data_IF_113860608983
#
_entry.id   IF_113860608983
#
_cell.length_a   1.000
_cell.length_b   1.000
_cell.length_c   1.000
_cell.angle_alpha   90.00
_cell.angle_beta   90.00
_cell.angle_gamma   90.00
#
_symmetry.space_group_name_H-M   'P 1'
#
loop_
_entity.id
_entity.type
_entity.pdbx_description
1 polymer ?
#
# COMPACT_ATOMS: atom_id res chain seq x y z
N UNK A 1 18.30 -35.34 31.53
CA UNK A 1 17.77 -34.24 31.53
C UNK A 1 18.19 -33.53 30.81
N UNK A 2 18.28 -33.46 29.61
CA UNK A 2 18.79 -32.17 28.86
C UNK A 2 17.48 -31.08 28.62
N UNK A 3 18.45 -30.08 29.51
CA UNK A 3 17.16 -28.73 29.54
C UNK A 3 17.54 -27.61 28.09
N UNK A 4 18.82 -28.51 27.22
CA UNK A 4 19.60 -27.44 26.37
C UNK A 4 18.62 -27.29 24.92
N UNK A 5 16.98 -27.72 24.74
CA UNK A 5 17.16 -27.45 23.34
C UNK A 5 15.23 -26.87 23.28
N UNK A 6 15.42 -25.40 24.19
CA UNK A 6 13.58 -25.13 24.52
C UNK A 6 14.65 -23.62 23.14
N UNK A 7 14.80 -24.07 21.96
CA UNK A 7 14.75 -23.28 20.98
C UNK A 7 13.41 -22.00 21.25
N UNK A 8 14.07 -20.93 21.68
CA UNK A 8 12.92 -19.54 22.03
C UNK A 8 12.52 -19.19 20.24
N UNK A 9 11.52 -19.28 19.83
CA UNK A 9 10.95 -19.09 18.59
C UNK A 9 9.74 -18.30 18.39
N UNK A 10 10.96 -17.23 18.49
CA UNK A 10 9.98 -15.76 18.54
C UNK A 10 9.46 -15.90 17.22
N UNK A 11 8.10 -16.22 17.71
CA UNK A 11 7.11 -16.25 17.12
C UNK A 11 6.36 -14.36 16.76
N UNK A 12 6.59 -13.45 15.29
CA UNK A 12 6.37 -13.04 14.72
C UNK A 12 5.30 -12.87 14.15
N UNK A 13 3.82 -12.11 14.66
CA UNK A 13 2.65 -12.49 14.07
C UNK A 13 2.63 -10.79 13.72
N UNK A 14 2.96 -11.33 12.07
CA UNK A 14 2.96 -10.74 10.94
C UNK A 14 1.53 -10.45 10.65
N UNK A 15 0.65 -9.48 11.12
CA UNK A 15 -0.71 -9.04 10.84
C UNK A 15 -1.32 -8.89 9.48
N UNK A 16 -1.82 -9.34 8.89
CA UNK A 16 -2.37 -8.83 7.46
C UNK A 16 -2.62 -7.99 7.07
N UNK A 17 -2.38 -7.01 5.82
CA UNK A 17 -2.34 -5.65 5.60
C UNK A 17 -4.06 -5.67 5.14
N UNK A 18 -4.22 -4.37 5.28
CA UNK A 18 -5.41 -3.49 5.06
C UNK A 18 -5.97 -2.36 4.69
N UNK A 19 -7.00 -1.96 4.16
CA UNK A 19 -7.10 -0.81 3.77
C UNK A 19 -7.45 -0.13 4.79
N UNK A 20 -6.79 1.33 5.68
CA UNK A 20 -7.53 1.68 6.41
C UNK A 20 -8.12 2.81 6.28
N UNK A 21 -8.10 3.46 5.05
CA UNK A 21 -8.86 4.28 4.11
C UNK A 21 -8.72 3.69 2.75
N UNK A 22 -9.88 3.21 1.73
CA UNK A 22 -10.08 3.08 0.94
C UNK A 22 -10.32 4.01 -0.43
N UNK A 23 -10.05 4.16 -1.32
CA UNK A 23 -10.04 4.87 -2.55
C UNK A 23 -11.34 4.97 -2.65
N UNK A 24 -12.53 6.03 -3.12
CA UNK A 24 -13.58 6.41 -3.27
C UNK A 24 -13.97 7.17 -4.39
N UNK A 25 -15.04 6.51 -5.42
CA UNK A 25 -15.53 7.42 -6.43
C UNK A 25 -15.53 9.09 -6.30
N UNK A 26 -14.55 9.70 -7.20
CA UNK A 26 -14.32 10.73 -7.01
C UNK A 26 -14.61 11.65 -8.84
N UNK A 27 -15.66 12.29 -8.74
CA UNK A 27 -16.01 13.42 -9.53
C UNK A 27 -15.35 14.77 -9.88
N UNK A 28 -14.45 15.36 -10.70
CA UNK A 28 -13.68 16.31 -11.06
C UNK A 28 -14.51 17.25 -12.35
N UNK A 29 -14.35 18.68 -12.63
CA UNK A 29 -14.77 19.04 -13.89
C UNK A 29 -13.64 19.17 -14.69
N UNK A 30 -13.58 19.09 -15.99
CA UNK A 30 -12.83 19.07 -16.82
C UNK A 30 -11.31 20.09 -16.25
N UNK A 31 -10.38 20.00 -16.88
CA UNK A 31 -9.15 20.78 -15.93
C UNK A 31 -8.94 20.86 -14.76
N UNK A 32 -10.19 20.51 -13.92
CA UNK A 32 -9.78 20.47 -12.41
C UNK A 32 -8.58 19.22 -12.06
N UNK A 33 -8.60 19.44 -10.44
CA UNK A 33 -7.70 18.36 -9.97
C UNK A 33 -8.47 17.23 -9.19
N UNK A 34 -7.59 16.20 -9.21
CA UNK A 34 -8.69 14.85 -8.73
C UNK A 34 -7.70 14.09 -7.63
N UNK A 35 -8.31 14.36 -6.11
CA UNK A 35 -6.84 13.73 -5.06
C UNK A 35 -7.67 12.26 -4.44
N UNK A 36 -7.35 11.07 -5.21
CA UNK A 36 -8.18 9.59 -4.56
C UNK A 36 -6.77 9.34 -3.11
N UNK A 37 -7.55 9.63 -2.00
CA UNK A 37 -7.15 8.91 -1.27
C UNK A 37 -6.83 7.31 -0.78
N UNK A 38 -5.65 7.48 -0.32
CA UNK A 38 -5.72 5.69 0.12
C UNK A 38 -4.49 5.67 1.35
N UNK A 39 -5.19 4.53 2.46
CA UNK A 39 -3.84 4.46 3.48
C UNK A 39 -4.30 3.10 4.00
N UNK A 40 -3.20 1.93 4.34
CA UNK A 40 -2.57 0.91 4.24
C UNK A 40 -2.20 0.66 5.85
N UNK A 41 -2.75 0.03 6.48
CA UNK A 41 -2.16 -0.41 7.80
C UNK A 41 -2.07 -1.84 7.66
N UNK A 42 -0.95 -2.35 9.00
CA UNK A 42 0.07 -3.31 8.80
C UNK A 42 0.46 -3.40 7.34
N UNK A 43 1.43 -2.48 6.61
CA UNK A 43 1.81 -2.95 5.14
C UNK A 43 2.50 -3.63 5.42
N UNK A 44 2.61 -4.90 4.70
CA UNK A 44 3.53 -5.69 4.22
C UNK A 44 3.69 -6.09 2.44
N UNK A 45 4.51 -4.72 2.28
CA UNK A 45 4.71 -4.70 0.62
C UNK A 45 5.05 -3.23 0.61
N UNK A 46 4.69 -3.08 -1.12
CA UNK A 46 4.51 -1.81 -1.59
C UNK A 46 3.29 -1.34 -1.67
N UNK A 47 2.82 0.04 -2.10
CA UNK A 47 1.48 0.71 -2.24
C UNK A 47 1.39 0.85 -3.77
N UNK A 48 0.62 0.49 -4.60
CA UNK A 48 0.63 0.67 -6.42
C UNK A 48 -0.81 1.13 -6.66
N UNK A 49 -0.86 1.71 -7.43
CA UNK A 49 -1.71 2.64 -8.11
C UNK A 49 -2.04 1.52 -9.27
N UNK A 50 -3.15 1.55 -9.92
CA UNK A 50 -3.52 1.01 -11.00
C UNK A 50 -4.64 1.39 -11.57
N UNK A 51 -4.88 1.64 -13.00
CA UNK A 51 -5.69 2.51 -14.07
C UNK A 51 -6.09 1.24 -15.11
N UNK A 52 -7.41 0.93 -15.07
CA UNK A 52 -7.77 0.22 -16.35
C UNK A 52 -7.01 -1.08 -16.49
N UNK A 53 -6.37 -1.62 -14.96
CA UNK A 53 -5.66 -3.39 -14.84
C UNK A 53 -4.07 -2.69 -15.74
N UNK A 54 -3.63 -1.19 -14.98
CA UNK A 54 -2.41 -0.96 -15.45
C UNK A 54 -1.64 -0.25 -14.45
N UNK A 55 -0.48 -0.72 -14.20
CA UNK A 55 0.44 -0.10 -12.81
C UNK A 55 0.69 1.19 -13.25
N UNK A 56 0.05 2.47 -12.63
CA UNK A 56 1.05 3.41 -12.75
C UNK A 56 2.39 3.73 -12.29
N UNK A 57 3.30 3.51 -12.87
CA UNK A 57 4.72 3.70 -12.54
C UNK A 57 4.48 5.76 -11.85
N UNK A 58 5.66 6.03 -11.35
CA UNK A 58 5.95 7.24 -10.96
C UNK A 58 6.65 7.46 -12.01
N UNK A 59 5.45 8.61 -12.75
CA UNK A 59 6.21 9.72 -13.69
C UNK A 59 6.93 10.53 -12.69
N UNK A 60 8.14 10.08 -13.20
CA UNK A 60 9.42 11.35 -12.83
C UNK A 60 8.89 12.55 -13.53
N UNK A 61 9.54 13.53 -12.72
CA UNK A 61 9.06 15.43 -12.79
C UNK A 61 9.21 15.98 -14.21
N UNK A 62 9.45 14.83 -15.31
CA UNK A 62 10.31 15.02 -16.84
C UNK A 62 9.10 15.92 -17.66
N UNK A 63 7.93 15.98 -17.20
CA UNK A 63 6.48 15.62 -18.20
C UNK A 63 5.94 17.29 -18.24
N UNK A 64 6.93 17.57 -17.36
CA UNK A 64 6.28 19.03 -17.14
C UNK A 64 7.64 20.23 -17.82
N UNK A 65 7.66 20.02 -19.01
CA UNK A 65 8.53 21.21 -19.48
C UNK A 65 7.97 21.23 -20.55
#
# INVERSE_FOLDING_TARGET
MPVHFLSLLLVVSAGQQYFRVQPHDTKVQEGGEAMLECEVAMLAGAVQWTKDGFALEELSSEELR
#
